data_IF_187171584119
#
_entry.id   IF_187171584119
#
_cell.length_a   1.000
_cell.length_b   1.000
_cell.length_c   1.000
_cell.angle_alpha   90.00
_cell.angle_beta   90.00
_cell.angle_gamma   90.00
#
_symmetry.space_group_name_H-M   'P 1'
#
loop_
_entity.id
_entity.type
_entity.pdbx_description
1 polymer ?
#
# COMPACT_ATOMS: atom_id res chain seq x y z
N UNK A 1 12.02 13.92 25.94
CA UNK A 1 10.58 13.44 25.24
C UNK A 1 11.36 12.64 24.08
N UNK A 2 11.11 11.78 24.05
CA UNK A 2 11.18 10.37 23.32
C UNK A 2 10.50 10.49 22.14
N UNK A 3 10.87 11.16 20.85
CA UNK A 3 9.90 11.12 19.43
C UNK A 3 9.14 9.85 18.93
N UNK A 4 8.25 9.69 18.33
CA UNK A 4 7.86 8.61 17.71
C UNK A 4 8.58 7.81 16.51
N UNK A 5 9.47 8.65 15.74
CA UNK A 5 10.50 8.62 14.78
C UNK A 5 11.84 9.19 14.87
N UNK A 6 12.95 8.72 14.91
CA UNK A 6 14.31 9.81 14.50
C UNK A 6 13.30 10.79 13.65
N UNK A 7 14.13 12.51 13.29
CA UNK A 7 13.97 13.36 12.42
C UNK A 7 15.06 13.37 12.01
N UNK A 8 14.78 13.61 10.85
CA UNK A 8 16.22 14.06 9.68
C UNK A 8 16.56 15.23 10.15
N UNK A 9 17.59 15.49 9.59
CA UNK A 9 18.48 16.79 9.91
C UNK A 9 17.81 17.96 9.77
N UNK A 10 17.81 19.17 10.48
CA UNK A 10 16.89 20.33 10.33
C UNK A 10 16.64 21.04 8.64
N UNK A 11 18.03 20.59 7.83
CA UNK A 11 18.23 21.49 6.92
C UNK A 11 17.52 20.37 5.61
N UNK A 12 17.34 18.94 5.99
CA UNK A 12 16.61 18.01 5.31
C UNK A 12 15.41 17.81 4.84
N UNK A 13 14.60 17.78 4.69
CA UNK A 13 13.24 17.81 4.00
C UNK A 13 12.26 16.16 4.52
N UNK A 14 11.90 15.68 5.65
CA UNK A 14 10.80 14.98 5.74
C UNK A 14 9.53 15.12 6.42
N UNK A 15 8.86 14.14 6.25
CA UNK A 15 7.78 13.85 6.62
C UNK A 15 7.11 14.94 7.63
N UNK A 16 6.23 15.76 7.40
CA UNK A 16 5.19 16.56 8.35
C UNK A 16 5.00 15.95 9.23
N UNK A 17 5.63 15.67 10.84
CA UNK A 17 5.25 15.39 11.98
C UNK A 17 3.87 15.69 12.03
N UNK A 18 3.20 16.24 12.37
CA UNK A 18 1.69 16.41 12.68
C UNK A 18 0.54 15.87 11.59
N UNK A 19 0.81 15.13 10.18
CA UNK A 19 0.41 15.00 9.39
C UNK A 19 0.55 13.32 10.22
N UNK A 20 1.63 12.89 10.48
CA UNK A 20 1.73 11.66 10.49
C UNK A 20 1.33 10.90 12.05
N UNK A 21 1.26 11.91 13.06
CA UNK A 21 0.90 11.65 14.51
C UNK A 21 -0.65 11.38 14.40
N UNK A 22 -1.12 12.44 13.51
CA UNK A 22 -2.64 12.55 13.50
C UNK A 22 -3.10 10.77 12.60
N UNK A 23 -2.26 10.55 11.82
CA UNK A 23 -3.13 9.46 11.01
C UNK A 23 -2.75 8.21 11.92
N UNK A 24 -1.57 8.91 12.48
CA UNK A 24 -1.28 7.15 13.62
C UNK A 24 -2.24 7.06 14.85
N UNK A 25 -3.30 8.25 15.58
CA UNK A 25 -3.97 7.57 16.27
C UNK A 25 -4.96 7.50 15.66
N UNK A 26 -5.21 8.16 14.44
CA UNK A 26 -6.62 7.69 13.39
C UNK A 26 -6.45 6.34 13.66
N UNK A 27 -5.30 5.92 12.90
CA UNK A 27 -5.59 4.45 12.45
C UNK A 27 -5.37 3.65 14.08
N UNK A 28 -4.39 3.91 14.84
CA UNK A 28 -4.49 3.40 16.49
C UNK A 28 -6.14 3.47 16.83
N UNK A 29 -7.35 4.33 16.50
CA UNK A 29 -8.41 4.33 16.98
C UNK A 29 -9.22 3.13 16.32
N UNK A 30 -9.38 2.87 14.42
CA UNK A 30 -9.92 2.03 13.81
C UNK A 30 -9.42 1.14 14.01
N UNK A 31 -7.68 0.64 14.60
CA UNK A 31 -8.17 -0.90 14.91
C UNK A 31 -8.09 -0.96 16.21
N UNK A 32 -8.56 -0.35 17.76
CA UNK A 32 -9.01 -0.57 18.75
C UNK A 32 -10.65 -0.77 18.48
N UNK A 33 -11.33 -0.60 17.42
CA UNK A 33 -12.69 -0.43 17.11
C UNK A 33 -12.62 -1.49 16.63
N UNK A 34 -13.98 -2.79 16.87
CA UNK A 34 -14.75 -3.56 16.05
C UNK A 34 -15.21 -3.32 14.94
N UNK A 35 -15.49 -2.24 14.97
CA UNK A 35 -16.35 -1.26 13.36
C UNK A 35 -15.67 -0.74 12.70
N UNK A 36 -14.81 -0.56 11.62
CA UNK A 36 -14.09 -0.46 10.87
C UNK A 36 -14.78 0.28 9.82
N UNK A 37 -16.22 0.24 10.06
CA UNK A 37 -16.96 1.12 9.15
C UNK A 37 -17.06 2.38 9.23
N UNK A 38 -17.13 2.96 10.66
CA UNK A 38 -16.93 3.92 11.26
C UNK A 38 -15.76 4.55 11.20
N UNK A 39 -14.72 4.56 11.11
CA UNK A 39 -13.32 5.29 10.77
C UNK A 39 -12.75 5.47 9.40
N UNK A 40 -12.98 4.20 8.82
CA UNK A 40 -12.52 4.76 7.04
C UNK A 40 -10.71 4.32 6.76
N UNK A 41 -10.55 3.48 7.95
CA UNK A 41 -8.46 2.95 8.05
C UNK A 41 -9.09 1.58 7.53
N UNK A 42 -8.41 1.28 6.33
CA UNK A 42 -8.58 -0.09 6.21
C UNK A 42 -6.52 -0.37 5.42
N UNK A 43 -6.12 -1.43 5.05
CA UNK A 43 -5.08 -1.53 4.77
C UNK A 43 -4.41 -1.17 3.36
N UNK A 44 -5.86 -0.58 2.59
CA UNK A 44 -5.89 -0.14 1.45
C UNK A 44 -5.23 1.47 2.00
N UNK A 45 -6.06 1.78 2.32
CA UNK A 45 -6.13 3.58 2.88
C UNK A 45 -4.74 3.52 3.59
N UNK A 46 -3.67 2.72 4.09
CA UNK A 46 -2.56 2.90 4.87
C UNK A 46 -1.68 2.96 3.77
N UNK A 47 -1.63 1.72 2.59
CA UNK A 47 -0.85 2.47 1.12
C UNK A 47 -1.46 2.95 0.87
N UNK A 48 -2.04 3.90 0.35
CA UNK A 48 -2.47 5.62 -0.21
C UNK A 48 -2.36 6.25 0.59
N UNK A 49 -1.46 6.39 2.11
CA UNK A 49 -1.39 7.70 2.81
C UNK A 49 -0.13 7.92 2.49
N UNK A 50 -0.03 9.43 2.34
CA UNK A 50 0.95 10.43 1.94
C UNK A 50 1.10 11.47 2.43
N UNK A 51 2.26 11.77 2.83
CA UNK A 51 2.52 13.08 4.02
C UNK A 51 3.38 14.07 3.10
N UNK A 52 2.82 15.61 3.70
CA UNK A 52 4.05 16.72 2.98
C UNK A 52 5.28 16.80 3.50
N UNK A 53 6.26 17.16 2.55
CA UNK A 53 7.22 17.20 3.07
C UNK A 53 7.92 18.67 4.04
N UNK A 54 8.57 18.54 4.71
CA UNK A 54 8.60 19.83 5.43
C UNK A 54 10.48 19.63 6.21
N UNK A 55 10.84 20.91 6.82
CA UNK A 55 12.07 20.75 6.80
C UNK A 55 12.70 20.63 8.34
N UNK A 56 13.08 19.07 8.18
CA UNK A 56 13.61 18.90 9.89
C UNK A 56 12.35 18.01 10.59
N UNK A 57 11.62 17.61 9.47
CA UNK A 57 10.28 16.75 9.94
C UNK A 57 10.58 15.10 10.26
N UNK A 58 9.90 13.95 10.15
CA UNK A 58 10.13 12.59 10.38
C UNK A 58 11.25 12.52 9.21
N UNK A 59 11.55 10.64 9.43
CA UNK A 59 12.62 10.11 8.22
C UNK A 59 11.79 9.18 7.68
N UNK A 60 11.35 9.76 6.67
CA UNK A 60 10.67 8.82 5.27
C UNK A 60 10.94 7.78 5.27
N UNK A 61 12.18 6.98 5.37
CA UNK A 61 12.14 5.66 5.69
C UNK A 61 11.71 5.06 6.70
N UNK A 62 11.95 6.10 8.08
CA UNK A 62 11.27 5.14 9.32
C UNK A 62 10.34 5.17 9.14
N UNK A 63 9.33 6.13 8.96
CA UNK A 63 7.80 6.50 8.92
C UNK A 63 7.13 5.26 7.54
N UNK A 64 7.65 5.37 6.20
CA UNK A 64 7.32 4.08 5.55
C UNK A 64 7.43 3.14 6.35
N UNK A 65 8.57 2.47 6.92
CA UNK A 65 8.79 0.94 6.87
C UNK A 65 7.93 0.92 8.12
N UNK A 66 7.08 1.61 9.26
CA UNK A 66 6.51 1.29 10.42
C UNK A 66 5.16 1.33 9.81
N UNK A 67 4.67 2.05 8.53
CA UNK A 67 3.26 2.27 7.74
C UNK A 67 3.73 0.74 7.06
N UNK A 68 3.91 0.38 6.18
CA UNK A 68 4.54 -1.20 6.06
C UNK A 68 3.76 -2.21 6.95
N UNK A 69 4.47 -2.31 8.32
CA UNK A 69 4.30 -3.03 9.37
C UNK A 69 2.83 -2.68 10.00
N UNK A 70 1.98 -1.72 9.78
CA UNK A 70 0.55 -1.04 10.26
C UNK A 70 0.06 -1.61 9.24
N UNK A 71 0.09 -1.81 7.97
CA UNK A 71 -0.36 -2.05 6.71
C UNK A 71 -0.98 -3.98 7.05
N UNK A 72 0.47 -4.43 7.27
CA UNK A 72 0.62 -6.00 6.80
C UNK A 72 -0.44 -6.36 8.42
N UNK A 73 -0.42 -5.79 9.65
CA UNK A 73 -1.46 -5.50 10.88
C UNK A 73 -2.79 -5.58 10.62
N UNK A 74 -3.18 -4.45 9.55
CA UNK A 74 -4.52 -4.51 9.46
C UNK A 74 -4.97 -5.40 8.15
N UNK A 75 -3.93 -5.64 6.95
CA UNK A 75 -4.45 -6.83 5.99
C UNK A 75 -4.99 -7.97 6.87
N UNK A 76 -3.17 -8.36 7.80
CA UNK A 76 -4.14 -9.57 8.44
C UNK A 76 -5.66 -9.90 8.97
N UNK A 77 -5.61 -8.67 9.82
CA UNK A 77 -7.33 -8.61 10.12
C UNK A 77 -8.13 -8.66 9.60
N UNK A 78 -8.15 -7.99 8.56
CA UNK A 78 -9.08 -8.01 7.46
C UNK A 78 -9.39 -8.91 6.96
N UNK A 79 -8.59 -10.04 6.42
CA UNK A 79 -8.36 -11.35 6.22
C UNK A 79 -8.50 -12.35 7.15
N UNK A 80 -8.78 -12.20 8.36
CA UNK A 80 -8.95 -13.15 9.77
C UNK A 80 -11.14 -12.73 9.03
N UNK A 81 -11.19 -11.83 9.60
CA UNK A 81 -12.46 -11.33 9.41
C UNK A 81 -13.53 -11.54 7.88
N UNK A 82 -12.98 -11.43 7.07
CA UNK A 82 -13.20 -12.10 5.53
C UNK A 82 -13.91 -13.44 5.81
N UNK A 83 -12.56 -14.47 6.36
CA UNK A 83 -12.44 -15.82 6.55
C UNK A 83 -13.07 -16.27 7.25
N UNK A 84 -13.67 -15.30 8.68
CA UNK A 84 -14.99 -15.64 9.74
C UNK A 84 -16.37 -14.99 8.97
N UNK A 85 -16.30 -14.45 7.91
CA UNK A 85 -17.64 -13.84 7.44
C UNK A 85 -18.21 -14.84 5.98
N UNK A 86 -17.11 -14.95 5.08
CA UNK A 86 -17.20 -15.83 3.79
C UNK A 86 -17.27 -17.30 3.85
N UNK A 87 -16.55 -17.74 4.26
CA UNK A 87 -15.31 -19.15 5.11
C UNK A 87 -14.24 -18.67 4.18
N UNK A 88 -13.22 -20.17 4.69
CA UNK A 88 -11.71 -19.56 4.64
C UNK A 88 -11.54 -20.22 2.66
N UNK A 89 -12.61 -21.44 2.29
CA UNK A 89 -12.65 -21.83 0.91
C UNK A 89 -12.91 -20.84 -0.04
N UNK A 90 -14.15 -20.14 0.44
CA UNK A 90 -14.58 -19.18 -1.16
C UNK A 90 -13.17 -17.76 -0.69
N UNK A 91 -12.78 -17.43 0.64
CA UNK A 91 -12.24 -16.72 0.67
C UNK A 91 -10.62 -16.48 -0.23
N UNK A 92 -10.31 -18.00 0.29
CA UNK A 92 -9.11 -18.12 -0.86
C UNK A 92 -9.06 -18.38 -2.24
N UNK A 93 -10.28 -19.12 -2.62
CA UNK A 93 -10.85 -19.19 -3.96
C UNK A 93 -11.00 -17.83 -4.61
N UNK A 94 -11.69 -16.76 -4.10
CA UNK A 94 -11.69 -15.30 -4.50
C UNK A 94 -10.18 -15.03 -4.66
N UNK A 95 -9.00 -15.01 -3.49
CA UNK A 95 -7.99 -14.25 -3.72
C UNK A 95 -7.21 -15.60 -4.94
N UNK A 96 -7.22 -16.54 -4.81
CA UNK A 96 -6.49 -17.39 -6.30
C UNK A 96 -7.00 -16.77 -7.40
N UNK A 97 -8.49 -16.93 -7.62
CA UNK A 97 -8.84 -16.06 -9.12
C UNK A 97 -7.91 -14.66 -9.18
N UNK A 98 -8.15 -13.99 -8.09
CA UNK A 98 -7.50 -12.57 -8.39
C UNK A 98 -6.19 -12.81 -8.68
N UNK A 99 -5.46 -13.49 -8.09
CA UNK A 99 -4.18 -13.64 -8.64
C UNK A 99 -3.61 -14.67 -9.87
N UNK A 100 -4.67 -14.89 -10.28
CA UNK A 100 -4.59 -15.99 -11.97
C UNK A 100 -5.28 -14.92 -13.00
N UNK A 101 -5.82 -13.70 -12.42
CA UNK A 101 -6.16 -12.72 -13.13
C UNK A 101 -5.20 -11.74 -13.57
N UNK A 102 -4.36 -11.73 -12.46
CA UNK A 102 -3.25 -10.11 -12.62
C UNK A 102 -2.29 -11.02 -13.60
N UNK A 103 -2.00 -12.76 -12.82
CA UNK A 103 -0.39 -13.13 -13.49
C UNK A 103 -0.94 -13.64 -14.89
N UNK A 104 -2.31 -13.73 -15.90
CA UNK A 104 -3.06 -13.91 -16.88
C UNK A 104 -2.62 -12.32 -17.81
N UNK A 105 -2.94 -11.12 -16.93
CA UNK A 105 -2.19 -9.83 -17.27
C UNK A 105 -0.91 -9.40 -17.93
N UNK A 106 0.00 -9.75 -16.88
CA UNK A 106 1.41 -9.86 -17.07
C UNK A 106 1.78 -10.96 -18.29
N UNK A 107 1.07 -11.78 -18.13
CA UNK A 107 1.92 -12.52 -19.25
C UNK A 107 1.73 -12.58 -20.66
N UNK A 108 0.77 -11.41 -21.01
CA UNK A 108 0.10 -10.83 -22.39
C UNK A 108 1.75 -10.46 -22.80
N UNK A 109 1.76 -10.60 -24.21
CA UNK A 109 2.72 -10.24 -25.53
C UNK A 109 3.16 -8.84 -24.69
N UNK A 110 4.46 -8.34 -25.18
CA UNK A 110 4.83 -7.16 -24.99
C UNK A 110 4.06 -6.16 -25.14
N UNK A 111 3.34 -4.98 -24.70
CA UNK A 111 2.66 -3.62 -25.13
C UNK A 111 1.47 -4.18 -25.61
N UNK A 112 0.71 -5.17 -25.00
CA UNK A 112 -0.18 -5.07 -25.16
C UNK A 112 -1.15 -6.11 -23.40
N UNK A 113 -0.03 -6.15 -22.39
CA UNK A 113 -0.18 -6.27 -21.10
C UNK A 113 -1.22 -4.96 -20.46
N UNK A 114 -1.06 -3.89 -21.24
CA UNK A 114 -1.90 -2.86 -20.50
C UNK A 114 -2.68 -1.57 -21.59
N UNK A 115 -3.89 -1.01 -21.29
CA UNK A 115 -4.29 -0.06 -22.46
C UNK A 115 -3.08 0.97 -22.76
N UNK A 116 -2.85 1.37 -23.45
CA UNK A 116 -2.00 2.63 -23.84
C UNK A 116 -2.90 3.79 -23.60
N UNK A 117 -2.03 4.53 -23.41
CA UNK A 117 -2.70 6.27 -23.13
C UNK A 117 -2.17 6.74 -24.20
N UNK A 118 -3.39 7.61 -25.00
CA UNK A 118 -3.28 8.45 -25.53
C UNK A 118 -1.86 9.75 -25.79
N UNK A 119 -1.93 10.26 -26.83
CA UNK A 119 -0.32 11.20 -27.47
C UNK A 119 -0.16 12.35 -25.96
N UNK A 120 -1.76 12.77 -25.65
CA UNK A 120 -1.78 13.70 -24.29
C UNK A 120 -1.54 13.68 -22.92
N UNK A 121 -1.50 12.61 -22.95
CA UNK A 121 -1.65 11.68 -21.59
C UNK A 121 -0.13 11.11 -21.02
N UNK A 122 0.17 11.82 -19.92
CA UNK A 122 1.30 11.38 -19.21
C UNK A 122 1.22 9.57 -18.52
N UNK A 123 1.96 8.59 -19.05
CA UNK A 123 2.00 7.64 -18.69
C UNK A 123 3.69 7.36 -18.72
N UNK A 124 3.39 5.87 -17.97
CA UNK A 124 4.75 4.70 -17.78
C UNK A 124 4.96 5.00 -19.00
N UNK A 125 6.38 4.55 -19.85
CA UNK A 125 7.18 4.13 -20.80
C UNK A 125 6.82 2.77 -20.99
N UNK A 126 6.11 1.98 -21.76
CA UNK A 126 5.48 0.74 -22.15
C UNK A 126 6.88 -0.33 -22.09
N UNK A 127 7.86 -0.08 -22.49
CA UNK A 127 9.41 -0.85 -22.34
C UNK A 127 9.59 -1.24 -20.94
N UNK A 128 9.52 -0.19 -20.12
CA UNK A 128 9.57 -0.36 -18.22
C UNK A 128 8.64 -0.85 -17.86
N UNK A 129 7.20 -0.93 -18.48
CA UNK A 129 6.12 -1.19 -17.61
C UNK A 129 6.40 -2.77 -18.33
N UNK A 130 6.87 -3.32 -19.37
CA UNK A 130 7.00 -4.44 -19.68
C UNK A 130 8.42 -5.34 -19.11
N UNK A 131 9.08 -4.59 -19.15
CA UNK A 131 10.29 -5.11 -17.94
C UNK A 131 10.17 -5.59 -16.65
N UNK A 132 9.23 -4.30 -16.17
CA UNK A 132 8.98 -4.42 -14.53
C UNK A 132 7.89 -6.08 -14.96
N UNK A 133 6.96 -5.96 -15.76
CA UNK A 133 5.62 -6.82 -15.75
C UNK A 133 6.58 -8.63 -15.42
N UNK A 134 7.71 -8.69 -16.36
CA UNK A 134 8.07 -9.65 -16.55
C UNK A 134 9.25 -9.94 -15.02
N UNK A 135 9.80 -9.20 -14.54
CA UNK A 135 10.31 -9.38 -13.39
C UNK A 135 9.46 -9.64 -12.21
N UNK A 136 8.27 -9.07 -12.27
CA UNK A 136 7.15 -9.73 -11.43
C UNK A 136 6.78 -11.01 -11.57
N UNK A 137 6.68 -11.81 -13.24
CA UNK A 137 6.15 -12.95 -13.77
C UNK A 137 7.80 -13.78 -12.96
N UNK A 138 8.83 -13.57 -13.43
CA UNK A 138 9.95 -14.23 -12.94
C UNK A 138 9.97 -14.54 -11.42
N UNK A 139 9.18 -13.70 -10.68
CA UNK A 139 9.56 -13.75 -9.38
C UNK A 139 8.58 -14.64 -8.64
N UNK A 140 7.35 -14.78 -9.32
CA UNK A 140 6.20 -15.48 -8.70
C UNK A 140 6.51 -17.12 -9.61
N UNK A 141 6.70 -17.20 -10.66
CA UNK A 141 6.98 -18.88 -11.34
C UNK A 141 8.35 -19.44 -10.39
#
# INVERSE_FOLDING_TARGET
MNSTFPRVRRTQAGYNIEQVEDFLEEARRAYGSDVQKVTGIDAQSIRRVSFEMTKGGYSPEHVDNALDRLEDAFAKRERERAIGEEGEEDYFGRIQAEAVAVLEQLSKPNEERFTRLGPFRKGYRVEQVDEFAEAIVSYLN
#
